data_IF_536107927545
#
_entry.id   IF_536107927545
#
_cell.length_a   1.000
_cell.length_b   1.000
_cell.length_c   1.000
_cell.angle_alpha   90.00
_cell.angle_beta   90.00
_cell.angle_gamma   90.00
#
_symmetry.space_group_name_H-M   'P 1'
#
loop_
_entity.id
_entity.type
_entity.pdbx_description
1 polymer ?
#
# COMPACT_ATOMS: atom_id res chain seq x y z
N UNK A 1 -19.06 16.17 -2.42
CA UNK A 1 -17.46 16.17 -2.52
C UNK A 1 -17.30 15.01 -1.16
N UNK A 2 -16.67 14.30 -1.76
CA UNK A 2 -16.05 12.58 -0.43
C UNK A 2 -15.57 13.26 1.00
N UNK A 3 -16.42 12.58 1.82
CA UNK A 3 -16.06 13.71 2.84
C UNK A 3 -15.07 12.68 3.52
N UNK A 4 -14.09 11.79 2.87
CA UNK A 4 -13.01 11.21 3.48
C UNK A 4 -12.08 12.21 3.98
N UNK A 5 -10.84 11.69 4.84
CA UNK A 5 -10.10 12.59 5.03
C UNK A 5 -9.05 11.31 5.20
N UNK A 6 -7.37 11.99 5.35
CA UNK A 6 -6.50 10.91 6.12
C UNK A 6 -6.82 10.48 7.32
N UNK A 7 -7.17 11.27 8.25
CA UNK A 7 -7.41 10.49 9.63
C UNK A 7 -8.30 9.69 9.66
N UNK A 8 -9.57 8.95 8.62
CA UNK A 8 -9.62 8.56 8.71
C UNK A 8 -9.73 7.01 7.91
N UNK A 9 -8.09 7.19 7.33
CA UNK A 9 -7.90 5.94 6.78
C UNK A 9 -6.95 4.92 8.13
N UNK A 10 -7.46 3.88 8.07
CA UNK A 10 -6.86 3.14 9.63
C UNK A 10 -5.50 2.91 9.01
N UNK A 11 -4.94 2.76 9.97
CA UNK A 11 -3.44 2.10 10.11
C UNK A 11 -2.44 0.45 10.12
N UNK A 12 -1.49 0.00 9.65
CA UNK A 12 -1.66 -1.47 10.19
C UNK A 12 -0.15 -1.45 10.54
N UNK A 13 0.22 -2.36 11.45
CA UNK A 13 1.50 -2.40 11.97
C UNK A 13 2.24 -3.82 10.43
N UNK A 14 3.86 -3.53 10.88
CA UNK A 14 4.21 -4.22 9.84
C UNK A 14 4.22 -5.87 10.34
N UNK A 15 4.20 -5.92 11.68
CA UNK A 15 3.63 -7.22 12.30
C UNK A 15 2.40 -7.86 11.75
N UNK A 16 1.42 -7.35 12.32
CA UNK A 16 -0.18 -7.04 11.29
C UNK A 16 -0.60 -7.88 9.55
N UNK A 17 0.69 -6.96 9.40
CA UNK A 17 0.81 -7.41 7.42
C UNK A 17 1.98 -8.25 7.27
N UNK A 18 2.72 -8.83 8.18
CA UNK A 18 3.36 -9.88 7.57
C UNK A 18 2.29 -11.12 8.00
N UNK A 19 2.04 -11.10 9.18
CA UNK A 19 0.97 -12.29 9.72
C UNK A 19 -0.12 -12.67 8.45
N UNK A 20 -0.46 -11.64 7.79
CA UNK A 20 -1.59 -11.85 6.47
C UNK A 20 -0.85 -11.76 5.22
N UNK A 21 0.60 -11.66 4.58
CA UNK A 21 1.50 -12.25 4.40
C UNK A 21 1.75 -14.15 3.84
N UNK A 22 1.95 -14.12 5.69
CA UNK A 22 2.10 -15.06 5.90
C UNK A 22 0.93 -16.65 5.32
N UNK A 23 -0.16 -16.01 6.03
CA UNK A 23 -1.32 -16.57 6.17
C UNK A 23 -1.64 -16.67 4.29
N UNK A 24 -0.98 -16.17 3.62
CA UNK A 24 -1.15 -15.91 2.29
C UNK A 24 -3.06 -15.76 1.77
N UNK A 25 -3.23 -15.15 2.45
CA UNK A 25 -4.65 -13.96 2.42
C UNK A 25 -4.82 -13.87 0.66
N UNK A 26 -5.51 -14.70 0.28
CA UNK A 26 -5.78 -14.59 -0.92
C UNK A 26 -6.71 -13.45 -1.78
N UNK A 27 -7.09 -12.76 -0.97
CA UNK A 27 -8.07 -11.12 -1.16
C UNK A 27 -7.23 -9.80 -0.97
N UNK A 28 -5.91 -10.18 -0.57
CA UNK A 28 -5.14 -8.51 -0.18
C UNK A 28 -4.39 -8.30 -1.48
N UNK A 29 -3.79 -6.82 -1.21
CA UNK A 29 -2.86 -6.54 -2.16
C UNK A 29 -2.09 -5.29 -1.93
N UNK A 30 -0.48 -5.27 -1.61
CA UNK A 30 0.07 -4.17 -1.15
C UNK A 30 0.47 -3.26 -1.97
N UNK A 31 0.29 -2.14 -2.40
CA UNK A 31 0.52 -0.81 -3.29
C UNK A 31 1.28 -0.10 -2.40
N UNK A 32 2.87 -0.29 -3.53
CA UNK A 32 4.00 0.44 -3.01
C UNK A 32 3.90 1.58 -3.82
N UNK A 33 3.98 2.97 -3.31
CA UNK A 33 4.04 3.98 -4.36
C UNK A 33 5.39 5.01 -4.28
N UNK A 34 6.31 4.58 -3.55
CA UNK A 34 7.80 4.72 -3.87
C UNK A 34 7.63 5.21 -5.55
N UNK A 35 8.64 5.95 -5.59
CA UNK A 35 9.26 6.57 -7.09
C UNK A 35 10.79 6.07 -7.10
N UNK A 36 11.66 6.45 -7.24
CA UNK A 36 13.21 6.23 -7.54
C UNK A 36 13.79 5.72 -6.27
N UNK A 37 13.04 5.77 -4.91
CA UNK A 37 13.36 5.11 -3.84
C UNK A 37 12.36 3.69 -3.37
N UNK A 38 12.02 3.09 -4.63
CA UNK A 38 11.40 1.71 -4.41
C UNK A 38 12.83 0.84 -4.56
N UNK A 39 13.70 1.32 -5.09
CA UNK A 39 15.45 0.85 -5.12
C UNK A 39 15.59 -0.07 -3.83
N UNK A 40 15.96 -1.28 -3.80
CA UNK A 40 16.42 -2.17 -1.84
C UNK A 40 15.77 -2.70 -2.05
N UNK A 41 14.74 -2.63 -2.59
CA UNK A 41 13.52 -4.37 -2.08
C UNK A 41 12.23 -4.05 -1.97
N UNK A 42 11.18 -4.75 -1.70
CA UNK A 42 9.30 -4.43 -1.81
C UNK A 42 9.20 -5.30 -1.13
N UNK A 43 8.12 -5.06 -0.38
CA UNK A 43 7.42 -6.16 0.09
C UNK A 43 6.56 -7.21 -0.58
N UNK A 44 7.19 -8.66 -0.26
CA UNK A 44 6.45 -9.40 -1.52
C UNK A 44 5.00 -9.78 -1.65
N UNK A 45 5.59 -10.42 -2.91
CA UNK A 45 3.55 -10.18 -4.02
C UNK A 45 2.85 -8.89 -4.46
N UNK A 46 4.18 -7.37 -3.71
CA UNK A 46 3.58 -5.74 -3.65
C UNK A 46 3.46 -5.65 -5.09
N UNK A 47 2.56 -4.82 -5.59
CA UNK A 47 2.87 -3.80 -6.62
C UNK A 47 3.31 -2.50 -6.49
N UNK A 48 4.13 -2.26 -7.38
CA UNK A 48 4.82 -0.83 -7.51
C UNK A 48 4.09 0.21 -8.09
N UNK A 49 2.82 1.24 -7.37
CA UNK A 49 2.41 2.25 -8.54
C UNK A 49 3.31 3.66 -8.00
N UNK A 50 4.00 4.27 -8.87
CA UNK A 50 4.98 5.50 -8.08
C UNK A 50 3.77 6.49 -8.07
N UNK A 51 3.73 7.47 -7.29
CA UNK A 51 3.94 8.15 -6.54
C UNK A 51 3.16 9.50 -7.63
N UNK A 52 4.15 9.60 -8.66
CA UNK A 52 4.27 10.55 -9.53
C UNK A 52 3.43 10.04 -11.18
N UNK A 53 2.88 9.07 -11.01
CA UNK A 53 1.96 7.92 -11.76
C UNK A 53 0.57 7.88 -11.76
N UNK A 54 -0.01 9.14 -10.33
CA UNK A 54 -0.82 8.67 -10.13
C UNK A 54 -2.28 9.76 -10.34
N UNK A 55 -2.05 10.36 -11.40
CA UNK A 55 -2.72 11.49 -12.37
C UNK A 55 -3.59 10.76 -13.34
N UNK A 56 -2.95 9.55 -13.85
CA UNK A 56 -3.31 8.85 -14.88
C UNK A 56 -3.31 7.54 -14.58
N UNK A 57 -2.65 6.31 -13.59
CA UNK A 57 -2.73 4.53 -13.71
C UNK A 57 -3.99 5.32 -12.21
N UNK A 58 -4.52 5.93 -11.49
CA UNK A 58 -5.36 5.54 -10.49
C UNK A 58 -6.54 5.31 -11.16
N UNK A 59 -7.36 5.55 -11.94
CA UNK A 59 -8.38 5.04 -12.40
C UNK A 59 -8.75 3.08 -12.96
N UNK A 60 -7.33 3.03 -13.27
CA UNK A 60 -7.07 1.77 -13.53
C UNK A 60 -6.85 1.15 -12.40
N UNK A 61 -5.71 1.51 -11.15
CA UNK A 61 -5.60 0.27 -10.17
C UNK A 61 -6.95 0.44 -9.45
N UNK A 62 -7.94 1.76 -9.30
CA UNK A 62 -8.91 0.75 -8.58
C UNK A 62 -10.05 0.08 -9.27
N UNK A 63 -9.72 -0.16 -11.16
CA UNK A 63 -10.82 -1.37 -11.51
C UNK A 63 -9.85 -2.52 -11.13
N UNK A 64 -8.54 -2.97 -11.14
CA UNK A 64 -7.80 -3.93 -10.81
C UNK A 64 -7.91 -4.41 -9.42
N UNK A 65 -7.91 -3.35 -8.38
CA UNK A 65 -8.41 -4.29 -7.44
C UNK A 65 -9.65 -4.13 -6.55
N UNK A 66 -10.81 -4.19 -7.67
CA UNK A 66 -12.09 -3.79 -7.63
C UNK A 66 -12.48 -4.83 -6.40
N UNK A 67 -12.09 -6.10 -6.74
CA UNK A 67 -12.20 -7.95 -6.45
C UNK A 67 -11.36 -8.32 -4.85
N UNK A 68 -10.17 -7.10 -4.65
CA UNK A 68 -9.49 -7.19 -3.65
C UNK A 68 -10.36 -6.80 -2.31
N UNK A 69 -10.41 -7.38 -1.04
CA UNK A 69 -10.89 -7.43 0.13
C UNK A 69 -10.05 -6.12 1.20
N UNK A 70 -8.66 -6.72 1.24
CA UNK A 70 -7.94 -5.55 1.56
C UNK A 70 -6.76 -4.84 0.85
N UNK A 71 -7.06 -4.26 0.99
CA UNK A 71 -5.83 -2.77 0.12
C UNK A 71 -4.87 -2.37 1.37
N UNK A 72 -2.83 -2.51 1.01
CA UNK A 72 -2.55 -1.50 1.84
C UNK A 72 -1.69 -0.97 1.01
N UNK A 73 -1.66 0.27 1.56
CA UNK A 73 -0.56 1.47 1.07
C UNK A 73 0.49 2.08 1.72
N UNK A 74 1.43 2.21 1.02
CA UNK A 74 2.67 2.15 1.82
C UNK A 74 3.71 3.58 0.69
N UNK A 75 4.64 3.95 1.78
CA UNK A 75 5.89 4.62 0.93
C UNK A 75 6.66 4.02 1.75
N UNK A 76 8.28 4.61 1.66
CA UNK A 76 9.06 4.65 2.64
C UNK A 76 9.20 4.69 3.83
N UNK A 77 8.24 6.08 4.59
CA UNK A 77 8.27 6.52 5.56
C UNK A 77 7.05 6.43 5.94
N UNK A 78 5.67 6.35 4.65
CA UNK A 78 4.37 6.52 5.13
C UNK A 78 3.90 7.59 5.85
N UNK A 79 4.24 8.45 5.71
CA UNK A 79 4.04 9.92 6.55
C UNK A 79 3.33 10.75 5.19
N UNK A 80 3.84 10.51 4.35
CA UNK A 80 3.00 11.63 3.13
C UNK A 80 2.38 11.06 1.88
N UNK A 81 3.34 10.44 1.23
CA UNK A 81 3.26 9.36 -0.18
C UNK A 81 1.96 8.58 -0.16
N UNK A 82 2.64 7.61 0.99
CA UNK A 82 1.40 6.51 1.66
C UNK A 82 -0.02 7.01 1.73
N UNK A 83 0.07 7.98 2.80
CA UNK A 83 -1.84 8.63 2.95
C UNK A 83 -2.41 9.10 2.01
N UNK A 84 -1.50 10.09 0.90
CA UNK A 84 -1.95 10.68 0.13
C UNK A 84 -2.61 9.82 -1.22
N UNK A 85 -1.64 8.82 -1.66
CA UNK A 85 -2.46 7.79 -2.24
C UNK A 85 -3.58 7.33 -2.22
N UNK A 86 -3.80 6.19 -0.47
CA UNK A 86 -4.60 5.77 -0.14
C UNK A 86 -6.00 6.62 -0.47
N UNK A 87 -5.63 8.33 0.04
CA UNK A 87 -6.67 9.01 0.21
C UNK A 87 -7.27 9.44 -1.43
N UNK A 88 -6.87 9.37 -2.21
CA UNK A 88 -6.91 9.35 -3.09
C UNK A 88 -7.75 8.30 -4.21
N UNK A 89 -6.80 6.94 -3.86
CA UNK A 89 -7.51 5.66 -4.28
C UNK A 89 -9.26 5.84 -4.02
N UNK A 90 -9.20 5.80 -2.58
CA UNK A 90 -10.84 5.80 -2.24
C UNK A 90 -11.66 7.21 -2.73
N UNK A 91 -11.01 8.36 -2.73
CA UNK A 91 -11.89 9.15 -3.48
C UNK A 91 -12.25 9.01 -4.87
N UNK A 92 -11.56 8.10 -5.86
CA UNK A 92 -11.51 7.80 -7.47
C UNK A 92 -12.25 6.95 -7.20
N UNK A 93 -12.51 6.19 -6.46
CA UNK A 93 -13.36 4.80 -6.28
C UNK A 93 -14.61 5.05 -6.04
N UNK A 94 -14.82 5.90 -4.96
CA UNK A 94 -16.00 7.30 -5.21
C UNK A 94 -16.62 7.51 -6.50
N UNK A 95 -15.77 8.35 -6.88
CA UNK A 95 -15.86 9.00 -8.17
C UNK A 95 -16.28 7.78 -9.35
N UNK A 96 -15.83 7.16 -9.58
CA UNK A 96 -16.22 5.69 -10.11
C UNK A 96 -17.08 5.14 -10.22
N UNK A 97 -17.62 4.67 -9.30
CA UNK A 97 -18.76 4.40 -8.93
C UNK A 97 -19.90 4.87 -7.59
N UNK A 98 -20.50 5.91 -8.29
CA UNK A 98 -21.62 6.54 -7.70
C UNK A 98 -22.85 6.13 -7.47
N UNK A 99 -23.47 5.70 -6.61
CA UNK A 99 -24.52 5.12 -6.02
C UNK A 99 -24.19 3.53 -5.95
N UNK A 100 -23.32 3.08 -5.36
CA UNK A 100 -22.47 1.76 -5.36
C UNK A 100 -22.82 2.15 -3.05
N UNK A 101 -23.86 2.06 -3.26
CA UNK A 101 -24.06 2.30 -1.55
C UNK A 101 -24.26 0.66 -1.21
N UNK A 102 -23.33 0.01 -1.51
CA UNK A 102 -23.20 -1.93 -0.94
C UNK A 102 -22.39 -2.33 -1.93
N UNK A 103 -21.77 -2.43 -2.83
CA UNK A 103 -20.78 -3.40 -3.70
C UNK A 103 -20.00 -3.33 -3.46
N UNK A 104 -19.13 -1.93 -2.76
CA UNK A 104 -17.42 -1.20 -2.33
C UNK A 104 -17.87 -1.61 -1.24
N UNK A 105 -18.45 -1.90 0.00
CA UNK A 105 -18.46 -2.21 1.35
C UNK A 105 -17.64 -3.09 1.93
N UNK A 106 -16.83 -3.68 0.99
CA UNK A 106 -16.35 -5.03 1.51
C UNK A 106 -14.76 -4.24 1.83
N UNK A 107 -13.73 -3.89 1.02
CA UNK A 107 -12.74 -3.18 0.38
C UNK A 107 -12.68 -2.24 1.90
N UNK A 108 -11.48 -2.93 2.50
CA UNK A 108 -11.21 -2.05 3.56
C UNK A 108 -9.47 -1.21 3.12
N UNK A 109 -9.19 -0.51 3.36
CA UNK A 109 -8.08 0.40 2.76
C UNK A 109 -6.95 0.81 4.02
N UNK A 110 -5.93 -0.05 3.97
CA UNK A 110 -4.75 0.65 4.90
C UNK A 110 -3.81 1.70 4.57
N UNK A 111 -3.06 1.94 5.40
CA UNK A 111 -1.17 2.86 5.56
C UNK A 111 -1.03 2.11 6.37
N UNK A 112 0.45 1.31 6.05
CA UNK A 112 1.54 0.31 6.50
C UNK A 112 1.90 1.59 7.33
N UNK A 113 2.43 1.29 8.80
CA UNK A 113 2.73 2.12 9.32
C UNK A 113 4.73 2.45 9.60
N UNK A 114 5.03 3.10 9.57
CA UNK A 114 6.38 3.44 9.55
C UNK A 114 6.88 2.79 7.69
N UNK A 115 6.10 2.45 6.71
CA UNK A 115 6.72 1.85 5.28
C UNK A 115 7.87 1.47 5.51
N UNK A 116 8.35 1.21 4.05
CA UNK A 116 9.11 0.23 3.83
C UNK A 116 10.62 0.47 4.93
N UNK A 117 11.17 1.60 5.23
CA UNK A 117 11.86 1.57 6.29
C UNK A 117 11.86 1.13 7.22
N UNK A 118 10.65 1.29 7.97
CA UNK A 118 10.48 0.32 9.60
C UNK A 118 10.33 -1.46 9.07
N UNK A 119 9.77 -1.81 7.74
CA UNK A 119 9.67 -3.13 6.98
C UNK A 119 10.59 -3.72 7.35
N UNK A 120 11.68 -2.67 6.40
CA UNK A 120 13.26 -3.60 5.84
C UNK A 120 13.85 -4.04 7.80
N UNK A 121 13.92 -3.41 8.93
CA UNK A 121 14.24 -3.31 9.84
C UNK A 121 14.31 -4.62 10.28
N UNK A 122 13.45 -4.97 10.12
CA UNK A 122 12.74 -6.47 11.13
C UNK A 122 12.23 -7.28 10.00
N UNK A 123 11.87 -7.37 8.42
CA UNK A 123 11.97 -8.75 7.63
C UNK A 123 12.60 -8.26 6.57
N UNK A 124 13.52 -7.48 6.07
CA UNK A 124 14.23 -7.21 5.23
C UNK A 124 15.09 -8.83 4.42
N UNK A 125 15.70 -8.88 5.86
CA UNK A 125 16.32 -10.34 4.88
C UNK A 125 15.30 -11.78 4.91
N UNK A 126 14.02 -11.72 5.74
CA UNK A 126 12.99 -12.53 5.48
C UNK A 126 12.66 -12.46 3.89
N UNK A 127 13.51 -13.55 2.99
CA UNK A 127 12.76 -14.04 1.67
C UNK A 127 11.47 -14.21 0.92
N UNK A 128 10.41 -14.95 2.47
CA UNK A 128 9.27 -14.56 2.18
C UNK A 128 8.03 -13.59 2.31
N UNK A 129 8.60 -12.82 2.88
CA UNK A 129 8.08 -11.36 3.21
C UNK A 129 8.83 -10.37 2.45
N UNK A 130 9.86 -10.23 2.18
CA UNK A 130 10.81 -9.09 0.67
C UNK A 130 11.39 -10.01 0.10
N UNK A 131 11.21 -8.94 -1.30
CA UNK A 131 11.93 -9.33 -2.21
C UNK A 131 12.80 -8.27 -2.88
N UNK A 132 13.75 -9.04 -3.77
CA UNK A 132 14.89 -8.10 -3.78
C UNK A 132 15.56 -7.36 -2.93
N UNK A 133 15.75 -7.37 -2.12
CA UNK A 133 16.56 -6.86 -0.92
C UNK A 133 17.79 -6.66 -0.60
N UNK A 134 18.24 -5.10 -1.11
CA UNK A 134 19.70 -5.21 -1.05
C UNK A 134 20.53 -4.40 0.41
N UNK A 135 21.09 -5.39 1.50
CA UNK A 135 21.29 -4.65 2.55
C UNK A 135 21.86 -3.44 2.80
N UNK A 136 23.16 -3.50 1.07
CA UNK A 136 24.26 -2.17 1.46
C UNK A 136 23.56 -1.22 0.69
N UNK A 137 22.54 -1.18 0.59
CA UNK A 137 21.52 0.06 0.54
C UNK A 137 21.00 0.58 1.85
N UNK A 138 20.37 -0.16 2.90
CA UNK A 138 20.26 -0.10 3.83
C UNK A 138 21.06 0.29 5.30
N UNK A 139 22.35 0.20 5.11
CA UNK A 139 23.91 -0.23 6.10
C UNK A 139 23.94 1.30 6.75
N UNK A 140 23.07 2.36 5.95
CA UNK A 140 23.73 3.53 6.38
C UNK A 140 22.80 4.51 6.44
N UNK A 141 21.61 3.85 6.49
CA UNK A 141 20.43 4.56 6.88
C UNK A 141 19.59 4.90 5.62
N UNK A 142 18.03 5.43 6.04
CA UNK A 142 17.42 5.94 4.95
C UNK A 142 17.25 7.50 5.03
#
# INVERSE_FOLDING_TARGET
MSSITIVDIPRISRESLAGLIKDKHPSMAVIDVRDSDYIGGHIAGGTNIPSNTHDYKMPELVRTLKDKETVVFHCALSQQRGPSAALRYLRERERLSPGMEGESKGQTVYVLDGGFVKWQELYGEDKELTEGYEKDIWEFGY
#
